data_IF_283489345520
#
_entry.id   IF_283489345520
#
_cell.length_a   1.000
_cell.length_b   1.000
_cell.length_c   1.000
_cell.angle_alpha   90.00
_cell.angle_beta   90.00
_cell.angle_gamma   90.00
#
_symmetry.space_group_name_H-M   'P 1'
#
loop_
_entity.id
_entity.type
_entity.pdbx_description
1 polymer ?
#
# COMPACT_ATOMS: atom_id res chain seq x y z
N UNK A 1 1.47 16.21 -17.55
CA UNK A 1 3.09 16.31 -16.60
C UNK A 1 4.03 16.02 -17.63
N UNK A 2 4.06 14.98 -18.66
CA UNK A 2 5.05 15.04 -19.32
C UNK A 2 5.68 15.98 -20.18
N UNK A 3 5.04 17.14 -20.56
CA UNK A 3 5.60 18.58 -20.97
C UNK A 3 5.99 18.57 -20.00
N UNK A 4 5.74 19.09 -18.64
CA UNK A 4 6.66 19.75 -17.44
C UNK A 4 7.93 18.98 -17.29
N UNK A 5 8.09 17.87 -17.18
CA UNK A 5 8.94 17.32 -17.16
C UNK A 5 10.14 17.03 -18.10
N UNK A 6 9.74 17.29 -19.38
CA UNK A 6 10.32 17.51 -20.17
C UNK A 6 11.01 19.16 -20.64
N UNK A 7 10.42 20.05 -20.02
CA UNK A 7 11.05 21.41 -20.15
C UNK A 7 11.92 21.31 -18.78
N UNK A 8 11.75 20.74 -17.21
CA UNK A 8 12.57 20.34 -16.62
C UNK A 8 13.15 19.26 -16.22
N UNK A 9 14.02 18.67 -16.75
CA UNK A 9 14.93 17.37 -16.97
C UNK A 9 15.62 17.09 -15.43
N UNK A 10 15.82 18.37 -15.01
CA UNK A 10 16.68 17.94 -13.83
C UNK A 10 15.53 18.41 -12.25
N UNK A 11 14.69 18.61 -12.42
CA UNK A 11 13.50 18.59 -11.42
C UNK A 11 13.12 17.34 -11.32
N UNK A 12 13.86 16.81 -10.20
CA UNK A 12 13.02 15.42 -9.59
C UNK A 12 11.71 14.94 -9.28
N UNK A 13 11.15 16.35 -8.84
CA UNK A 13 10.02 16.30 -8.73
C UNK A 13 9.02 15.90 -9.97
N UNK A 14 9.19 16.72 -10.41
CA UNK A 14 8.33 17.47 -11.62
C UNK A 14 8.85 15.41 -12.60
N UNK A 15 9.90 14.95 -12.85
CA UNK A 15 9.85 13.62 -13.27
C UNK A 15 8.99 12.51 -11.99
N UNK A 16 9.06 12.79 -11.14
CA UNK A 16 8.17 11.64 -10.25
C UNK A 16 6.82 12.03 -10.07
N UNK A 17 6.72 13.61 -10.55
CA UNK A 17 5.04 13.63 -10.52
C UNK A 17 4.30 13.43 -12.41
N UNK A 18 5.31 13.32 -13.36
CA UNK A 18 5.11 12.92 -14.29
C UNK A 18 4.85 11.29 -14.67
N UNK A 19 5.31 10.71 -13.78
CA UNK A 19 5.49 8.95 -12.98
C UNK A 19 3.99 8.70 -12.96
N UNK A 20 3.80 9.08 -11.56
CA UNK A 20 2.65 9.53 -10.93
C UNK A 20 1.42 9.63 -11.70
N UNK A 21 1.73 11.17 -13.16
CA UNK A 21 0.11 11.23 -13.45
C UNK A 21 0.54 10.27 -14.75
N UNK A 22 1.39 9.23 -15.20
CA UNK A 22 0.88 7.80 -15.96
C UNK A 22 0.71 7.02 -15.31
N UNK A 23 0.79 6.77 -14.19
CA UNK A 23 -0.29 5.74 -13.44
C UNK A 23 -1.42 5.63 -13.27
N UNK A 24 -2.01 7.21 -12.91
CA UNK A 24 -3.21 7.28 -13.10
C UNK A 24 -3.75 7.09 -13.75
N UNK A 25 -3.35 7.45 -15.15
CA UNK A 25 -4.44 6.95 -16.28
C UNK A 25 -4.41 6.12 -16.95
N UNK A 26 -3.74 4.55 -15.97
CA UNK A 26 -3.70 3.26 -16.39
C UNK A 26 -5.12 2.35 -15.54
N UNK A 27 -5.78 2.81 -14.69
CA UNK A 27 -6.64 2.02 -13.75
C UNK A 27 -5.76 1.22 -13.06
N UNK A 28 -4.91 1.72 -12.38
CA UNK A 28 -3.13 0.32 -11.65
C UNK A 28 -3.44 -0.59 -12.45
N UNK A 29 -3.55 -1.22 -13.67
CA UNK A 29 -3.18 -2.23 -14.44
C UNK A 29 -1.56 -1.92 -15.68
N UNK A 30 -0.72 -2.32 -14.13
CA UNK A 30 0.64 -2.15 -15.41
C UNK A 30 0.97 -3.24 -15.92
N UNK A 31 1.08 -4.02 -15.77
CA UNK A 31 1.32 -5.40 -15.93
C UNK A 31 0.46 -6.17 -16.91
N UNK A 32 0.59 -6.95 -18.40
CA UNK A 32 -0.35 -7.86 -18.54
C UNK A 32 0.18 -9.18 -18.02
N UNK A 33 -1.03 -10.27 -18.28
CA UNK A 33 -1.09 -11.26 -17.87
C UNK A 33 0.27 -12.17 -17.62
N UNK A 34 0.99 -12.51 -18.92
CA UNK A 34 2.22 -12.96 -18.84
C UNK A 34 3.37 -12.23 -18.23
N UNK A 35 2.73 -11.34 -17.52
CA UNK A 35 3.58 -10.59 -16.19
C UNK A 35 4.42 -9.39 -17.39
N UNK A 36 4.47 -9.46 -18.89
CA UNK A 36 5.30 -8.53 -19.88
C UNK A 36 4.89 -6.73 -19.17
N UNK A 37 5.69 -5.67 -19.08
CA UNK A 37 5.10 -4.47 -18.65
C UNK A 37 4.25 -4.04 -19.92
N UNK A 38 3.15 -3.30 -19.90
CA UNK A 38 2.44 -2.16 -20.99
C UNK A 38 3.44 -1.10 -21.35
N UNK A 39 3.33 -0.76 -22.50
CA UNK A 39 4.52 0.52 -23.00
C UNK A 39 4.36 1.87 -22.42
N UNK A 40 3.22 1.88 -21.60
CA UNK A 40 3.42 3.05 -20.77
C UNK A 40 4.09 2.76 -19.36
N UNK A 41 3.97 1.35 -19.17
CA UNK A 41 4.80 0.84 -17.75
C UNK A 41 5.93 1.36 -17.41
N UNK A 42 6.41 0.84 -18.75
CA UNK A 42 7.92 0.84 -19.43
C UNK A 42 8.60 2.55 -18.95
N UNK A 43 7.59 3.20 -19.39
CA UNK A 43 7.91 5.02 -19.41
C UNK A 43 8.12 5.26 -17.92
N UNK A 44 7.21 5.12 -17.06
CA UNK A 44 7.20 5.40 -15.66
C UNK A 44 8.07 4.72 -14.49
N UNK A 45 8.35 3.46 -15.12
CA UNK A 45 9.39 2.73 -14.33
C UNK A 45 10.96 3.44 -14.77
N UNK A 46 11.25 3.45 -15.89
CA UNK A 46 12.01 4.01 -16.22
C UNK A 46 12.82 5.26 -15.93
N UNK A 47 11.68 6.19 -15.22
CA UNK A 47 11.53 7.30 -15.01
C UNK A 47 11.61 7.81 -13.94
N UNK A 48 10.88 6.79 -12.87
CA UNK A 48 11.05 6.35 -11.80
C UNK A 48 12.45 5.61 -10.87
N UNK A 49 13.18 5.18 -11.73
CA UNK A 49 14.25 4.26 -11.70
C UNK A 49 15.24 5.54 -12.04
N UNK A 50 15.40 6.21 -12.79
CA UNK A 50 16.52 7.46 -13.20
C UNK A 50 16.48 8.60 -11.97
N UNK A 51 14.85 8.47 -11.09
CA UNK A 51 15.03 9.44 -10.00
C UNK A 51 15.78 8.99 -9.21
N UNK A 52 15.15 7.64 -8.61
CA UNK A 52 16.30 6.69 -7.57
C UNK A 52 17.42 7.13 -7.33
N UNK A 53 17.97 6.74 -9.11
CA UNK A 53 19.28 6.97 -8.87
C UNK A 53 20.15 7.64 -8.66
N UNK A 54 19.39 8.93 -9.03
CA UNK A 54 20.03 10.28 -8.65
C UNK A 54 19.80 11.07 -7.55
N UNK A 55 18.23 10.73 -6.72
CA UNK A 55 18.66 10.96 -5.52
C UNK A 55 17.79 10.04 -4.87
N UNK A 56 17.85 9.08 -4.03
CA UNK A 56 16.76 7.92 -3.76
C UNK A 56 16.42 8.48 -2.37
N UNK A 57 16.33 9.37 -2.20
CA UNK A 57 15.70 9.87 -0.29
C UNK A 57 14.15 9.83 -1.00
N UNK A 58 14.00 10.76 -1.97
CA UNK A 58 12.60 11.33 -2.82
C UNK A 58 11.75 10.23 -2.03
N UNK A 59 11.00 10.65 -1.31
CA UNK A 59 9.41 9.68 -0.66
C UNK A 59 8.41 9.15 -1.74
N UNK A 60 8.00 10.23 -2.42
CA UNK A 60 7.67 10.11 -3.65
C UNK A 60 7.61 9.28 -4.63
N UNK A 61 9.13 9.05 -4.71
CA UNK A 61 9.56 8.08 -5.76
C UNK A 61 9.36 7.07 -5.29
N UNK A 62 9.95 6.61 -4.09
CA UNK A 62 10.01 5.52 -3.69
C UNK A 62 8.92 5.16 -3.27
N UNK A 63 7.77 5.75 -3.00
CA UNK A 63 6.07 5.09 -2.91
C UNK A 63 5.70 5.15 -4.37
N UNK A 64 5.65 5.31 -4.78
CA UNK A 64 5.19 5.13 -6.30
C UNK A 64 6.27 4.06 -7.24
N UNK A 65 7.47 4.16 -6.68
CA UNK A 65 8.07 2.48 -7.53
C UNK A 65 7.81 1.68 -6.83
N UNK A 66 7.19 1.03 -5.42
CA UNK A 66 6.57 -0.01 -4.74
C UNK A 66 5.47 -0.38 -5.95
N UNK A 67 4.71 0.41 -5.74
CA UNK A 67 3.31 0.48 -6.56
C UNK A 67 3.56 0.01 -8.06
N UNK A 68 4.83 0.44 -8.98
CA UNK A 68 4.91 0.15 -10.20
C UNK A 68 5.20 -1.28 -10.42
N UNK A 69 5.72 -1.67 -9.17
CA UNK A 69 6.67 -3.27 -9.56
C UNK A 69 6.34 -4.06 -8.29
N UNK A 70 4.95 -3.59 -7.58
CA UNK A 70 4.26 -5.04 -6.56
C UNK A 70 3.87 -5.75 -7.64
N UNK A 71 2.78 -5.53 -8.39
CA UNK A 71 2.37 -6.94 -9.49
C UNK A 71 3.28 -7.26 -10.23
N UNK A 72 4.24 -6.74 -10.88
CA UNK A 72 5.39 -7.85 -11.47
C UNK A 72 5.73 -8.78 -11.25
N UNK A 73 6.45 -9.44 -12.61
CA UNK A 73 7.06 -10.40 -11.89
C UNK A 73 8.58 -10.25 -11.49
N UNK A 74 8.71 -9.56 -10.73
CA UNK A 74 10.05 -9.10 -10.68
C UNK A 74 9.39 -7.65 -9.13
N UNK A 75 8.93 -8.01 -8.03
CA UNK A 75 8.77 -7.37 -7.41
C UNK A 75 9.76 -7.44 -6.17
N UNK A 76 10.88 -8.04 -6.28
CA UNK A 76 12.24 -8.02 -5.67
C UNK A 76 12.62 -6.35 -6.01
N UNK A 77 12.92 -5.95 -6.89
CA UNK A 77 13.32 -4.63 -7.12
C UNK A 77 12.58 -3.35 -6.40
N UNK A 78 11.69 -3.53 -5.79
CA UNK A 78 11.06 -2.64 -5.07
C UNK A 78 11.27 -2.72 -3.61
N UNK A 79 12.17 -4.19 -2.98
CA UNK A 79 12.80 -4.09 -1.82
C UNK A 79 13.98 -2.59 -1.27
N UNK A 80 15.01 -2.35 -2.13
CA UNK A 80 15.51 -1.10 -1.63
C UNK A 80 14.29 -0.11 -1.49
N UNK A 81 13.64 0.66 -2.50
CA UNK A 81 12.51 0.92 -2.27
C UNK A 81 11.61 1.44 -0.41
N UNK A 82 11.12 -0.26 -0.66
CA UNK A 82 10.70 -0.63 0.65
C UNK A 82 11.18 -0.11 1.60
N UNK A 83 12.32 -0.49 1.83
CA UNK A 83 13.09 -0.51 3.08
C UNK A 83 13.64 0.91 3.06
N UNK A 84 13.96 1.88 2.20
CA UNK A 84 14.22 3.77 2.28
C UNK A 84 13.19 4.02 2.58
N UNK A 85 11.28 3.89 2.23
CA UNK A 85 10.21 4.57 2.76
C UNK A 85 10.20 4.29 3.80
N UNK A 86 9.97 3.29 4.53
CA UNK A 86 9.67 2.97 5.95
C UNK A 86 10.76 3.75 6.95
N UNK A 87 11.85 4.45 6.26
CA UNK A 87 12.58 5.43 7.31
C UNK A 87 12.05 6.84 7.05
N UNK A 88 11.48 6.85 5.64
CA UNK A 88 11.90 8.46 5.51
C UNK A 88 9.97 9.14 5.58
N UNK A 89 9.43 7.90 5.96
CA UNK A 89 8.41 9.10 6.39
C UNK A 89 7.13 8.17 7.46
N UNK A 90 7.72 7.94 8.97
CA UNK A 90 7.79 7.28 9.41
C UNK A 90 5.95 7.87 10.68
N UNK A 91 5.16 9.25 9.81
CA UNK A 91 4.31 9.70 9.96
C UNK A 91 2.88 9.00 9.42
N UNK A 92 2.38 9.55 8.31
CA UNK A 92 1.35 9.33 7.85
C UNK A 92 1.18 7.81 7.20
N UNK A 93 0.28 6.98 8.50
CA UNK A 93 0.02 5.49 8.32
C UNK A 93 0.52 4.80 6.48
N UNK A 94 -0.63 5.75 5.69
CA UNK A 94 -0.28 5.05 4.13
C UNK A 94 0.75 5.11 3.74
N UNK A 95 2.24 5.83 4.06
CA UNK A 95 3.36 6.04 3.92
C UNK A 95 4.03 5.17 4.56
N UNK A 96 4.05 4.94 6.08
CA UNK A 96 4.16 3.59 6.74
C UNK A 96 4.08 2.20 6.55
N UNK A 97 2.76 1.76 5.77
CA UNK A 97 2.12 0.51 5.55
C UNK A 97 3.12 0.13 4.23
N UNK A 98 3.14 1.06 3.20
CA UNK A 98 3.73 1.09 1.89
C UNK A 98 4.91 -0.06 1.96
N UNK A 99 5.89 -0.64 2.19
CA UNK A 99 6.74 -1.36 2.38
C UNK A 99 6.33 -2.82 2.71
N UNK A 100 5.23 -3.26 2.92
CA UNK A 100 4.51 -4.14 3.29
C UNK A 100 4.09 -4.69 2.09
N UNK A 101 4.10 -3.91 0.57
CA UNK A 101 2.95 -4.43 -0.17
C UNK A 101 4.32 -4.97 -1.25
N UNK A 102 5.65 -4.71 -0.85
CA UNK A 102 6.95 -5.39 -1.53
C UNK A 102 7.50 -6.99 -0.94
N UNK A 103 7.10 -6.44 1.07
CA UNK A 103 7.55 -7.90 1.74
C UNK A 103 6.69 -8.49 1.63
N UNK A 104 5.20 -8.63 1.28
CA UNK A 104 4.17 -9.87 1.08
C UNK A 104 4.68 -10.94 -0.03
N UNK A 105 4.79 -9.63 -1.08
CA UNK A 105 5.29 -10.44 -2.95
C UNK A 105 6.35 -11.09 -2.68
N UNK A 106 7.61 -10.78 -1.72
CA UNK A 106 8.98 -11.39 -1.76
C UNK A 106 9.15 -12.04 -0.27
N UNK A 107 8.33 -12.93 0.38
CA UNK A 107 8.02 -13.69 1.58
C UNK A 107 8.07 -13.26 2.57
N UNK A 108 8.82 -12.02 2.92
CA UNK A 108 9.21 -11.13 4.14
C UNK A 108 7.79 -10.91 5.13
N UNK A 109 7.26 -12.07 5.52
CA UNK A 109 6.00 -11.61 6.23
C UNK A 109 6.45 -10.90 7.18
N UNK A 110 7.42 -11.05 8.35
CA UNK A 110 7.51 -10.92 9.47
C UNK A 110 7.94 -9.20 9.12
N UNK A 111 8.32 -8.79 8.67
CA UNK A 111 8.81 -7.04 7.93
C UNK A 111 7.26 -6.60 7.79
N UNK A 112 6.67 -7.67 7.05
CA UNK A 112 5.14 -6.79 6.58
C UNK A 112 4.26 -6.36 7.55
N UNK A 113 4.67 -7.47 8.49
CA UNK A 113 3.72 -7.72 9.95
C UNK A 113 3.61 -6.64 10.88
N UNK A 114 5.24 -6.11 10.88
CA UNK A 114 6.07 -4.95 11.92
C UNK A 114 5.58 -3.78 11.49
N UNK A 115 5.73 -3.55 9.81
CA UNK A 115 5.28 -2.32 8.89
C UNK A 115 4.11 -2.48 9.43
N UNK A 116 3.07 -3.25 9.21
CA UNK A 116 1.61 -2.70 9.28
C UNK A 116 1.20 -2.39 10.87
N UNK A 117 2.01 -3.21 11.48
CA UNK A 117 1.53 -2.94 13.22
C UNK A 117 2.52 -1.33 13.18
N UNK A 118 2.82 -0.74 13.12
CA UNK A 118 3.86 0.60 13.03
C UNK A 118 2.48 1.42 12.05
N UNK A 119 1.74 1.19 10.87
CA UNK A 119 1.00 1.73 10.44
C UNK A 119 -0.44 1.91 10.78
N UNK A 120 -0.67 0.88 11.60
CA UNK A 120 -2.21 0.97 12.26
C UNK A 120 -2.08 1.80 13.16
N UNK A 121 -0.68 2.03 14.42
CA UNK A 121 -0.35 3.00 15.35
C UNK A 121 -0.07 3.65 14.79
N UNK A 122 0.17 4.53 13.52
CA UNK A 122 0.17 5.93 13.17
C UNK A 122 -1.16 6.02 12.67
N UNK A 123 -1.95 5.66 11.92
CA UNK A 123 -3.45 6.01 11.73
C UNK A 123 -4.12 6.27 12.88
N UNK A 124 -3.51 5.20 14.23
CA UNK A 124 -4.72 5.49 15.04
C UNK A 124 -4.22 6.75 15.84
N UNK A 125 -3.60 7.38 16.01
CA UNK A 125 -2.09 8.48 16.97
C UNK A 125 -3.29 9.54 15.67
N UNK A 126 -2.98 9.61 14.76
CA UNK A 126 -3.78 10.85 13.54
C UNK A 126 -5.03 10.45 13.68
N UNK A 127 -5.82 9.33 14.39
CA UNK A 127 -7.62 9.60 14.17
C UNK A 127 -7.74 9.87 15.18
N UNK A 128 -7.28 10.43 16.56
CA UNK A 128 -7.14 10.87 17.98
C UNK A 128 -6.40 12.09 17.83
N UNK A 129 -5.85 12.46 17.19
CA UNK A 129 -5.09 13.83 17.40
C UNK A 129 -6.07 14.98 16.03
N UNK A 130 -6.62 14.37 14.58
CA UNK A 130 -6.99 15.01 13.98
C UNK A 130 -8.84 14.86 14.52
N UNK A 131 -9.50 14.45 15.07
CA UNK A 131 -10.64 14.16 15.30
C UNK A 131 -11.42 13.92 13.90
N UNK A 132 -10.59 13.30 12.65
CA UNK A 132 -11.09 13.21 11.69
C UNK A 132 -12.13 12.62 10.95
N UNK A 133 -12.75 13.44 10.30
CA UNK A 133 -14.19 13.20 9.75
C UNK A 133 -14.18 12.25 8.12
N UNK A 134 -14.25 11.84 8.08
CA UNK A 134 -14.87 11.48 5.99
C UNK A 134 -13.90 10.19 5.76
N UNK A 135 -13.94 10.27 4.71
CA UNK A 135 -13.31 9.33 3.67
C UNK A 135 -11.99 8.42 4.35
N UNK A 136 -10.90 8.99 5.27
CA UNK A 136 -10.02 9.01 5.56
C UNK A 136 -9.89 7.71 6.53
N UNK A 137 -10.78 7.26 7.75
CA UNK A 137 -10.94 6.83 8.38
C UNK A 137 -11.18 5.82 7.94
N UNK A 138 -12.32 5.73 6.73
CA UNK A 138 -13.39 4.55 6.28
C UNK A 138 -12.22 3.71 4.96
N UNK A 139 -11.15 4.64 4.30
CA UNK A 139 -10.61 3.84 3.25
C UNK A 139 -9.05 3.46 3.84
N UNK A 140 -8.17 4.11 4.23
CA UNK A 140 -6.91 3.91 4.60
C UNK A 140 -6.68 3.29 6.15
N UNK A 141 -7.35 3.31 6.89
CA UNK A 141 -7.18 2.53 8.02
C UNK A 141 -7.80 1.23 8.06
N UNK A 142 -9.16 0.98 7.29
CA UNK A 142 -9.09 -0.59 7.16
C UNK A 142 -8.68 -1.20 6.13
N UNK A 143 -7.75 -0.56 5.29
CA UNK A 143 -6.55 -1.06 4.67
C UNK A 143 -5.25 -1.85 5.24
N UNK A 144 -5.30 -0.73 6.17
CA UNK A 144 -3.63 -1.14 6.62
C UNK A 144 -3.94 -2.16 7.99
N UNK A 145 -4.69 -2.37 8.50
CA UNK A 145 -5.69 -3.46 9.68
C UNK A 145 -5.76 -4.60 8.63
N UNK A 146 -6.44 -4.47 6.96
CA UNK A 146 -6.63 -5.95 6.48
C UNK A 146 -5.39 -6.49 5.95
N UNK A 147 -4.50 -5.60 5.64
CA UNK A 147 -2.92 -5.98 5.37
C UNK A 147 -2.23 -6.65 6.40
N UNK A 148 -2.53 -5.81 7.87
CA UNK A 148 -1.77 -6.57 9.07
C UNK A 148 -2.23 -7.67 9.72
N UNK A 149 -3.41 -8.29 9.14
CA UNK A 149 -4.09 -9.49 9.24
C UNK A 149 -3.57 -10.51 8.17
N UNK A 150 -3.10 -10.01 6.62
CA UNK A 150 -2.92 -11.24 5.89
C UNK A 150 -1.50 -11.09 6.25
N UNK A 151 -0.31 -10.16 6.65
CA UNK A 151 1.11 -10.44 6.75
C UNK A 151 1.32 -11.40 7.76
N UNK A 152 -0.05 -10.78 9.06
CA UNK A 152 0.14 -11.64 9.99
C UNK A 152 0.02 -13.42 10.16
N UNK A 153 -1.02 -13.18 9.33
CA UNK A 153 -1.31 -14.86 9.01
C UNK A 153 -0.86 -15.33 8.08
N UNK A 154 0.03 -15.47 7.43
CA UNK A 154 1.24 -15.60 6.63
C UNK A 154 2.44 -16.09 7.04
N UNK A 155 2.55 -14.97 8.57
CA UNK A 155 3.75 -15.21 8.91
C UNK A 155 3.22 -16.84 10.07
N UNK A 156 2.56 -16.76 10.25
CA UNK A 156 2.07 -17.53 11.53
C UNK A 156 1.50 -17.06 12.90
N UNK A 157 1.60 -15.51 12.88
CA UNK A 157 1.41 -15.12 14.30
C UNK A 157 -0.16 -14.82 14.45
N UNK A 158 -0.87 -15.95 15.07
CA UNK A 158 -2.03 -15.94 14.95
C UNK A 158 -3.30 -15.32 16.60
N UNK A 159 -2.47 -14.66 17.13
CA UNK A 159 -2.89 -14.03 17.97
C UNK A 159 -2.97 -12.38 17.35
N UNK A 160 -2.47 -12.27 16.67
CA UNK A 160 -2.13 -10.95 15.72
C UNK A 160 -2.98 -11.08 15.10
N UNK A 161 -3.07 -12.09 14.21
CA UNK A 161 -4.12 -11.99 12.91
C UNK A 161 -5.38 -12.20 13.46
N UNK A 162 -6.23 -12.68 14.36
CA UNK A 162 -7.22 -12.83 14.89
C UNK A 162 -7.47 -12.03 15.64
N UNK A 163 -6.54 -10.90 16.30
CA UNK A 163 -6.97 -9.52 16.49
C UNK A 163 -7.15 -8.20 15.38
N UNK A 164 -6.20 -8.32 14.86
CA UNK A 164 -6.65 -7.56 13.33
C UNK A 164 -7.81 -8.33 12.49
N UNK A 165 -8.10 -9.28 12.70
CA UNK A 165 -9.11 -9.88 11.47
C UNK A 165 -10.52 -9.25 12.48
N UNK A 166 -10.47 -9.42 13.43
CA UNK A 166 -11.70 -8.68 14.73
C UNK A 166 -12.07 -7.10 14.52
N UNK A 167 -10.86 -6.63 14.80
CA UNK A 167 -10.92 -5.21 14.20
C UNK A 167 -10.97 -4.52 13.14
N UNK A 168 -10.97 -5.43 11.59
CA UNK A 168 -11.21 -4.97 10.61
C UNK A 168 -13.07 -5.54 10.32
N UNK A 169 -13.40 -6.63 11.24
CA UNK A 169 -14.79 -7.33 10.75
C UNK A 169 -15.57 -5.86 11.77
N UNK A 170 -15.25 -5.51 12.61
CA UNK A 170 -15.86 -4.70 13.80
C UNK A 170 -16.31 -3.55 13.41
N UNK A 171 -14.65 -2.90 12.66
CA UNK A 171 -14.54 -1.45 12.50
C UNK A 171 -15.60 -1.31 10.44
N UNK A 172 -16.06 -2.05 10.61
CA UNK A 172 -16.58 -2.46 9.26
C UNK A 172 -18.36 -2.40 9.66
N UNK A 173 -18.62 -2.68 10.67
CA UNK A 173 -19.96 -2.55 11.61
C UNK A 173 -20.32 -1.56 11.81
N UNK A 174 -19.17 -0.56 11.91
CA UNK A 174 -19.07 0.43 12.99
C UNK A 174 -19.24 1.66 12.05
N UNK A 175 -18.75 1.86 10.35
CA UNK A 175 -18.74 2.87 10.09
C UNK A 175 -19.71 2.42 8.69
N UNK A 176 -19.99 1.59 8.76
CA UNK A 176 -21.02 1.27 7.70
C UNK A 176 -22.24 0.72 7.93
N UNK A 177 -22.92 1.50 7.38
CA UNK A 177 -24.67 0.49 7.60
C UNK A 177 -24.91 -0.66 6.71
N UNK A 178 -25.01 -1.54 7.04
CA UNK A 178 -26.24 -2.85 6.33
C UNK A 178 -26.33 -2.60 5.38
N UNK A 179 -27.09 -2.02 4.93
CA UNK A 179 -27.44 -1.55 3.36
C UNK A 179 -26.43 -1.63 2.32
N UNK A 180 -25.01 -0.62 2.89
CA UNK A 180 -23.68 -0.32 1.89
C UNK A 180 -23.11 -1.88 1.64
N UNK A 181 -23.67 -2.57 2.60
CA UNK A 181 -22.21 -3.60 2.49
C UNK A 181 -22.98 -4.67 1.27
N UNK A 182 -24.22 -4.50 0.62
CA UNK A 182 -24.83 -5.42 -0.36
C UNK A 182 -24.38 -4.92 -1.50
N UNK A 183 -23.57 -3.86 -1.87
CA UNK A 183 -23.27 -3.49 -3.14
C UNK A 183 -21.75 -3.47 -3.30
N UNK A 184 -21.08 -3.68 -2.28
CA UNK A 184 -19.58 -3.47 -2.02
C UNK A 184 -19.02 -4.88 -1.96
N UNK A 185 -18.48 -5.41 -3.04
CA UNK A 185 -17.32 -6.59 -2.76
C UNK A 185 -16.24 -6.12 -1.51
N UNK A 186 -16.08 -4.79 -1.98
CA UNK A 186 -14.65 -4.74 -0.84
C UNK A 186 -15.21 -5.12 0.49
N UNK A 187 -16.05 -4.06 1.08
CA UNK A 187 -16.80 -3.74 2.40
C UNK A 187 -17.22 -5.79 2.83
N UNK A 188 -17.91 -6.61 1.80
CA UNK A 188 -17.98 -8.38 2.02
C UNK A 188 -16.63 -8.73 2.39
N UNK A 189 -15.41 -8.61 2.03
CA UNK A 189 -14.79 -9.19 1.84
C UNK A 189 -14.03 -8.87 3.35
N UNK A 190 -13.95 -8.16 3.73
CA UNK A 190 -13.60 -7.58 5.35
C UNK A 190 -14.40 -8.14 6.41
N UNK A 191 -15.61 -8.15 5.99
CA UNK A 191 -16.63 -8.58 6.88
C UNK A 191 -15.99 -10.23 7.45
N UNK A 192 -15.92 -10.81 6.42
CA UNK A 192 -15.54 -12.09 6.38
C UNK A 192 -14.23 -12.29 6.44
N UNK A 193 -13.15 -11.42 7.33
CA UNK A 193 -12.10 -11.63 7.59
C UNK A 193 -11.38 -12.07 8.60
N UNK A 194 -12.78 -11.94 9.84
CA UNK A 194 -12.80 -12.75 11.14
C UNK A 194 -13.00 -14.04 10.82
N UNK A 195 -14.08 -14.40 9.79
CA UNK A 195 -14.43 -15.75 9.27
C UNK A 195 -12.98 -16.83 9.11
N UNK A 196 -12.30 -15.88 8.00
CA UNK A 196 -10.93 -16.67 7.76
C UNK A 196 -10.05 -16.64 8.33
N UNK A 197 -9.92 -16.04 9.25
CA UNK A 197 -8.77 -16.11 10.39
C UNK A 197 -9.22 -17.34 11.73
N UNK A 198 -10.07 -17.35 11.79
CA UNK A 198 -10.73 -18.29 12.59
C UNK A 198 -10.62 -20.28 11.99
N UNK A 199 -10.94 -20.10 10.86
CA UNK A 199 -10.29 -21.17 9.92
C UNK A 199 -8.89 -21.90 9.54
N UNK A 200 -8.28 -20.49 9.88
CA UNK A 200 -6.77 -20.63 9.76
C UNK A 200 -6.03 -21.14 11.26
N UNK A 201 -6.41 -20.55 12.61
CA UNK A 201 -5.94 -21.01 13.09
C UNK A 201 -7.22 -20.97 14.66
N UNK A 202 -8.39 -21.15 14.63
CA UNK A 202 -9.43 -21.28 15.50
C UNK A 202 -9.55 -22.86 15.60
#
# INVERSE_FOLDING_TARGET
MEEVAQRYPDDLHAQTLAAAAMMNTTRWVYWNKDGSPKPITEKFVALLESVIERDPTLTGTNHYYIHAVESSQTPSLGVPSAVRLGKLAPGPGHLVYMPGHIYLRVGRYADATEANIRATNADEDYMVQCATQGIYPVGSYHHNTHFLWAASALEGRSQVAMNAAEQVGNKVKENYPHAAHKNSSRLQAWMSVPYNARVRFG
#
